data_IF_378995764936
#
_entry.id   IF_378995764936
#
_cell.length_a   1.000
_cell.length_b   1.000
_cell.length_c   1.000
_cell.angle_alpha   90.00
_cell.angle_beta   90.00
_cell.angle_gamma   90.00
#
_symmetry.space_group_name_H-M   'P 1'
#
loop_
_entity.id
_entity.type
_entity.pdbx_description
1 polymer ?
#
# COMPACT_ATOMS: atom_id res chain seq x y z
N UNK A 1 -20.60 0.87 42.10
CA UNK A 1 -19.73 1.29 41.25
C UNK A 1 -18.74 1.90 42.30
N UNK A 2 -17.58 1.25 43.11
CA UNK A 2 -17.02 1.78 44.01
C UNK A 2 -15.73 2.41 43.46
N UNK A 3 -15.45 3.65 43.87
CA UNK A 3 -14.81 4.87 42.89
C UNK A 3 -12.71 4.40 44.14
N UNK A 4 -12.46 4.34 42.35
CA UNK A 4 -10.44 4.05 42.24
C UNK A 4 -9.65 4.86 42.93
N UNK A 5 -9.81 5.96 43.99
CA UNK A 5 -9.28 7.13 44.21
C UNK A 5 -9.03 6.56 45.64
N UNK A 6 -8.67 5.27 46.14
CA UNK A 6 -8.23 5.27 47.61
C UNK A 6 -7.12 3.95 47.38
N UNK A 7 -6.35 3.84 46.09
CA UNK A 7 -5.71 3.12 46.56
C UNK A 7 -3.95 3.98 46.10
N UNK A 8 -4.23 4.87 46.08
CA UNK A 8 -2.78 5.65 46.10
C UNK A 8 -2.73 6.79 47.15
N UNK A 9 -2.28 5.96 48.40
CA UNK A 9 -1.87 6.85 49.59
C UNK A 9 -1.39 5.54 50.44
N UNK A 10 -0.96 4.52 50.25
CA UNK A 10 0.19 3.96 51.48
C UNK A 10 1.46 3.07 50.74
N UNK A 11 2.30 3.36 51.54
CA UNK A 11 3.63 1.91 51.13
C UNK A 11 4.55 2.74 49.84
N UNK A 12 5.78 3.61 50.46
CA UNK A 12 6.90 3.72 49.72
C UNK A 12 7.40 3.85 50.67
N UNK A 13 9.10 3.45 51.12
CA UNK A 13 9.40 2.36 51.02
C UNK A 13 10.10 2.16 52.72
N UNK A 14 10.73 0.73 52.63
CA UNK A 14 11.46 0.64 53.81
C UNK A 14 12.71 -1.03 53.51
N UNK A 15 13.77 -0.62 53.48
CA UNK A 15 15.12 -1.39 53.39
C UNK A 15 15.31 -2.93 53.95
N UNK A 16 15.62 -3.86 53.42
CA UNK A 16 16.06 -5.04 53.49
C UNK A 16 15.46 -6.15 54.85
N UNK A 17 15.65 -7.25 54.81
CA UNK A 17 16.31 -8.07 55.26
C UNK A 17 16.16 -9.90 54.49
N UNK A 18 17.06 -10.51 54.67
CA UNK A 18 17.50 -11.62 53.99
C UNK A 18 16.22 -13.05 54.72
N UNK A 19 15.75 -14.02 53.90
CA UNK A 19 15.59 -15.38 54.04
C UNK A 19 15.32 -16.16 52.88
N UNK A 20 15.61 -16.89 52.50
CA UNK A 20 15.07 -18.23 51.94
C UNK A 20 15.60 -19.49 52.63
N UNK A 21 14.39 -20.72 52.03
CA UNK A 21 13.78 -20.87 51.57
C UNK A 21 12.67 -21.91 51.86
N UNK A 22 11.25 -22.03 51.83
CA UNK A 22 10.37 -23.85 52.16
C UNK A 22 9.79 -23.88 50.86
N UNK A 23 10.19 -25.34 50.86
CA UNK A 23 10.04 -26.46 49.78
C UNK A 23 8.47 -26.35 49.05
N UNK A 24 8.03 -27.04 47.96
CA UNK A 24 7.16 -27.68 47.44
C UNK A 24 7.42 -28.46 46.13
N UNK A 25 6.89 -30.04 46.43
CA UNK A 25 7.48 -30.82 45.63
C UNK A 25 7.47 -31.30 44.13
N UNK A 26 7.71 -32.06 43.16
CA UNK A 26 8.09 -31.89 41.90
C UNK A 26 7.19 -31.90 41.00
N UNK A 27 7.40 -31.66 39.43
CA UNK A 27 6.45 -32.42 38.36
C UNK A 27 7.46 -32.34 37.25
N UNK A 28 8.25 -33.42 36.89
CA UNK A 28 9.21 -33.66 36.08
C UNK A 28 8.78 -33.39 34.23
N UNK A 29 9.18 -32.65 33.84
CA UNK A 29 10.48 -32.76 32.49
C UNK A 29 10.45 -31.27 31.40
N UNK A 30 11.76 -30.82 31.28
CA UNK A 30 12.27 -29.92 30.25
C UNK A 30 11.47 -28.46 30.36
N UNK A 31 11.79 -27.77 31.47
CA UNK A 31 12.14 -26.27 30.99
C UNK A 31 13.74 -25.83 29.94
N UNK A 32 13.51 -26.10 28.54
CA UNK A 32 14.51 -25.56 28.06
C UNK A 32 14.36 -23.76 28.87
N UNK A 33 14.83 -22.83 29.12
CA UNK A 33 15.63 -21.50 29.41
C UNK A 33 13.94 -20.82 28.34
N UNK A 34 13.12 -20.42 29.40
CA UNK A 34 12.43 -19.56 28.21
C UNK A 34 12.61 -18.49 27.40
N UNK A 35 13.60 -18.33 26.52
CA UNK A 35 14.45 -18.09 25.36
C UNK A 35 13.20 -16.91 24.86
N UNK A 36 12.53 -16.03 25.01
CA UNK A 36 11.87 -15.23 24.68
C UNK A 36 12.93 -13.97 23.36
N UNK A 37 13.67 -14.64 22.68
CA UNK A 37 14.56 -14.34 21.49
C UNK A 37 13.35 -15.15 20.35
N UNK A 38 13.35 -14.44 19.25
CA UNK A 38 12.86 -14.79 17.93
C UNK A 38 13.68 -14.43 16.90
N UNK A 39 14.21 -15.01 15.83
CA UNK A 39 14.84 -14.86 14.69
C UNK A 39 13.67 -14.58 13.55
N UNK A 40 13.57 -13.52 12.37
CA UNK A 40 12.38 -13.50 11.84
C UNK A 40 13.72 -13.15 10.15
N UNK A 41 13.04 -13.76 9.34
CA UNK A 41 12.87 -12.42 8.18
C UNK A 41 11.87 -12.43 7.69
N UNK A 42 11.64 -11.76 6.94
CA UNK A 42 10.75 -10.71 5.77
C UNK A 42 11.03 -10.54 4.68
N UNK A 43 10.54 -11.25 3.40
CA UNK A 43 10.66 -11.13 1.95
C UNK A 43 9.86 -10.98 1.25
N UNK A 44 9.81 -10.86 -0.35
CA UNK A 44 9.09 -10.98 -1.41
C UNK A 44 8.73 -12.78 -1.52
N UNK A 45 9.72 -12.92 -2.00
CA UNK A 45 10.52 -14.11 -2.54
C UNK A 45 9.56 -14.63 -3.60
N UNK A 46 9.50 -14.05 -4.50
CA UNK A 46 8.95 -14.10 -5.67
C UNK A 46 9.56 -14.09 -7.45
N UNK A 47 10.07 -15.27 -7.96
CA UNK A 47 10.04 -16.38 -7.35
C UNK A 47 11.17 -16.90 -6.07
N UNK A 48 10.36 -18.00 -5.27
CA UNK A 48 11.62 -18.95 -4.52
C UNK A 48 13.11 -19.26 -5.30
N UNK A 49 13.75 -19.43 -4.81
CA UNK A 49 15.16 -19.70 -5.45
C UNK A 49 16.66 -19.75 -4.58
N UNK A 50 17.06 -20.79 -4.97
CA UNK A 50 18.30 -21.71 -4.06
C UNK A 50 18.77 -20.75 -3.14
N UNK A 51 19.63 -19.52 -3.53
CA UNK A 51 20.04 -18.23 -3.14
C UNK A 51 19.25 -17.29 -1.68
N UNK A 52 17.49 -18.00 -2.15
CA UNK A 52 16.84 -17.45 -0.50
C UNK A 52 16.93 -18.51 0.39
N UNK A 53 17.90 -19.86 0.61
CA UNK A 53 18.08 -21.05 1.03
C UNK A 53 18.94 -20.67 1.87
N UNK A 54 20.17 -19.79 1.94
CA UNK A 54 21.17 -19.42 2.58
C UNK A 54 20.81 -18.15 3.71
N UNK A 55 19.56 -16.95 2.65
CA UNK A 55 18.79 -16.36 3.75
C UNK A 55 18.05 -17.24 4.80
N UNK A 56 17.27 -17.99 4.79
CA UNK A 56 16.73 -19.15 5.55
C UNK A 56 17.33 -19.69 7.06
N UNK A 57 18.72 -20.83 6.13
CA UNK A 57 19.77 -20.84 6.90
C UNK A 57 20.34 -20.12 8.00
N UNK A 58 20.32 -18.76 7.10
CA UNK A 58 21.19 -17.41 8.61
C UNK A 58 19.85 -16.92 9.44
N UNK A 59 19.08 -17.30 9.12
CA UNK A 59 17.88 -17.07 10.33
C UNK A 59 17.69 -18.27 10.99
N UNK A 60 17.85 -19.73 10.77
CA UNK A 60 18.10 -20.55 11.61
C UNK A 60 18.89 -20.42 12.35
N UNK A 61 20.34 -20.28 12.21
CA UNK A 61 21.32 -19.77 12.80
C UNK A 61 21.48 -18.36 13.90
N UNK A 62 20.25 -17.78 13.58
CA UNK A 62 20.66 -16.70 14.42
C UNK A 62 18.88 -16.82 15.73
N UNK A 63 18.44 -17.88 15.74
CA UNK A 63 17.60 -18.27 16.39
C UNK A 63 17.79 -18.47 17.51
N UNK A 64 18.79 -18.26 17.89
CA UNK A 64 19.20 -18.18 19.67
C UNK A 64 19.27 -19.90 19.71
N UNK A 65 19.52 -20.04 21.62
CA UNK A 65 19.11 -20.95 22.12
C UNK A 65 18.06 -21.60 22.43
N UNK A 66 16.82 -20.71 21.85
CA UNK A 66 15.34 -21.32 21.34
C UNK A 66 15.40 -21.99 20.28
N UNK A 67 16.03 -21.87 19.40
CA UNK A 67 16.10 -22.29 17.94
C UNK A 67 14.66 -21.96 17.45
N UNK A 68 13.90 -20.57 17.66
CA UNK A 68 12.85 -20.10 17.57
C UNK A 68 12.89 -19.30 16.58
N UNK A 69 12.69 -19.49 14.94
CA UNK A 69 12.33 -19.09 14.20
C UNK A 69 11.29 -19.00 13.41
N UNK A 70 10.76 -18.18 12.62
CA UNK A 70 9.86 -17.41 11.40
C UNK A 70 10.42 -16.80 10.51
N UNK A 71 9.81 -17.06 9.23
CA UNK A 71 10.09 -16.92 7.90
C UNK A 71 8.28 -16.47 7.43
N UNK A 72 8.69 -14.74 7.31
CA UNK A 72 7.00 -14.11 6.89
C UNK A 72 7.23 -13.88 5.34
N UNK A 73 6.75 -14.74 4.10
CA UNK A 73 6.60 -14.37 3.49
C UNK A 73 5.64 -13.09 2.69
N UNK A 74 6.15 -11.96 2.03
CA UNK A 74 4.83 -10.79 1.58
C UNK A 74 3.94 -11.53 0.86
N UNK A 75 2.77 -10.69 1.27
CA UNK A 75 1.46 -10.97 1.00
C UNK A 75 1.57 -10.05 -0.80
N UNK A 76 2.38 -9.34 -1.17
CA UNK A 76 2.21 -8.25 -1.89
C UNK A 76 1.92 -9.12 -3.37
N UNK A 77 1.39 -9.23 -4.11
CA UNK A 77 0.67 -9.50 -5.66
C UNK A 77 0.85 -8.93 -6.79
N UNK A 78 1.48 -9.14 -7.81
CA UNK A 78 1.21 -8.10 -8.90
C UNK A 78 1.81 -8.74 -10.43
N UNK A 79 1.13 -8.08 -11.33
CA UNK A 79 1.34 -9.09 -12.51
C UNK A 79 3.34 -8.76 -12.73
N UNK A 80 3.93 -8.16 -12.22
CA UNK A 80 5.18 -7.87 -12.58
C UNK A 80 6.38 -7.73 -12.06
N UNK A 81 6.30 -7.83 -10.58
CA UNK A 81 7.62 -7.96 -9.74
C UNK A 81 6.49 -9.02 -8.69
N UNK A 82 5.66 -9.29 -8.41
CA UNK A 82 4.85 -9.98 -7.63
C UNK A 82 4.15 -11.20 -8.03
N UNK A 83 4.64 -11.73 -8.90
CA UNK A 83 3.55 -12.76 -9.94
C UNK A 83 2.42 -13.74 -9.41
N UNK A 84 4.06 -14.42 -8.50
CA UNK A 84 3.18 -15.49 -7.24
C UNK A 84 1.83 -14.97 -6.40
N UNK A 85 0.94 -15.90 -6.19
CA UNK A 85 -0.02 -15.37 -4.92
C UNK A 85 0.91 -15.40 -3.82
N UNK A 86 0.17 -14.95 -2.47
CA UNK A 86 0.27 -15.03 -1.00
C UNK A 86 0.47 -16.91 -0.75
N UNK A 87 -0.36 -17.79 -1.21
CA UNK A 87 -0.58 -19.01 -0.65
C UNK A 87 0.25 -19.94 -1.86
N UNK A 88 0.92 -19.43 -2.97
CA UNK A 88 1.14 -20.44 -3.83
C UNK A 88 2.92 -20.07 -3.91
N UNK A 89 3.23 -19.01 -3.41
CA UNK A 89 4.15 -18.65 -3.02
C UNK A 89 4.96 -19.42 -1.56
N UNK A 90 4.33 -19.46 -0.29
CA UNK A 90 4.36 -20.13 0.62
C UNK A 90 4.57 -21.72 0.39
N UNK A 91 3.39 -22.25 -0.83
CA UNK A 91 3.23 -23.49 -0.81
C UNK A 91 4.97 -24.11 -1.66
N UNK A 92 5.13 -23.23 -2.96
CA UNK A 92 6.66 -23.86 -3.39
C UNK A 92 7.86 -23.30 -2.64
N UNK A 93 7.70 -22.57 -1.48
CA UNK A 93 8.96 -22.41 -0.56
C UNK A 93 8.75 -23.73 0.09
N UNK A 94 7.87 -23.87 0.71
CA UNK A 94 7.40 -25.29 1.82
C UNK A 94 8.05 -26.21 1.06
N UNK A 95 7.73 -26.66 -0.29
CA UNK A 95 8.02 -27.65 -1.22
C UNK A 95 9.66 -27.32 -1.20
N UNK A 96 10.19 -26.47 -1.33
CA UNK A 96 11.11 -26.07 -1.92
C UNK A 96 12.43 -26.26 -0.90
N UNK A 97 12.27 -25.85 0.37
CA UNK A 97 13.15 -25.57 2.09
C UNK A 97 12.00 -26.52 3.15
N UNK A 98 12.48 -27.99 2.16
CA UNK A 98 12.04 -28.29 3.35
C UNK A 98 11.86 -28.98 5.09
N UNK A 99 13.42 -28.58 5.00
CA UNK A 99 13.95 -28.32 6.62
C UNK A 99 13.07 -27.02 7.18
N UNK A 100 12.97 -25.72 6.82
CA UNK A 100 12.49 -25.02 7.21
C UNK A 100 10.52 -24.44 6.74
N UNK A 101 9.74 -25.73 6.36
CA UNK A 101 8.50 -25.44 5.78
C UNK A 101 7.44 -25.29 7.43
N UNK A 102 7.78 -26.07 8.23
CA UNK A 102 6.83 -25.68 9.53
C UNK A 102 6.89 -24.38 10.24
N UNK A 103 8.51 -23.26 10.02
CA UNK A 103 8.40 -22.28 10.66
C UNK A 103 8.04 -21.19 8.93
N UNK A 104 7.68 -21.68 8.04
CA UNK A 104 7.19 -20.51 6.80
C UNK A 104 5.97 -20.16 7.33
N UNK A 105 5.17 -18.90 8.05
CA UNK A 105 4.22 -18.20 8.20
C UNK A 105 2.88 -18.57 6.97
N UNK A 106 1.94 -18.40 7.05
CA UNK A 106 1.01 -17.64 6.03
C UNK A 106 0.17 -17.50 6.68
N UNK A 107 -0.24 -16.33 7.30
CA UNK A 107 -1.37 -15.32 8.05
C UNK A 107 -1.84 -14.28 7.18
N UNK A 108 -2.70 -13.32 7.15
CA UNK A 108 -3.49 -12.56 6.64
C UNK A 108 -3.04 -11.78 7.07
N UNK A 109 -2.85 -11.40 8.29
CA UNK A 109 -2.11 -10.53 9.17
C UNK A 109 -1.11 -10.28 9.17
N UNK A 110 -0.40 -10.78 8.72
CA UNK A 110 1.26 -10.17 8.55
C UNK A 110 1.61 -10.05 7.40
N UNK A 111 0.68 -8.79 7.27
CA UNK A 111 1.38 -8.06 5.62
C UNK A 111 2.00 -7.01 5.84
N UNK A 112 2.49 -6.71 6.64
CA UNK A 112 3.73 -5.07 7.10
C UNK A 112 4.45 -5.82 7.79
N UNK A 113 5.81 -5.58 7.78
CA UNK A 113 6.74 -5.71 9.04
C UNK A 113 6.19 -5.47 10.50
N UNK A 114 5.59 -4.33 10.22
CA UNK A 114 4.98 -3.54 11.94
C UNK A 114 3.99 -4.49 12.45
N UNK A 115 2.90 -5.28 11.59
CA UNK A 115 2.26 -6.36 12.30
C UNK A 115 2.89 -7.36 12.60
N UNK A 116 3.55 -7.82 11.85
CA UNK A 116 4.48 -8.91 12.40
C UNK A 116 4.99 -8.96 13.76
N UNK A 117 6.04 -7.26 14.09
CA UNK A 117 6.85 -7.23 15.00
C UNK A 117 5.71 -6.95 16.07
N UNK A 118 5.11 -6.13 16.12
CA UNK A 118 3.53 -6.12 16.89
C UNK A 118 2.97 -7.60 17.66
N UNK A 119 2.50 -8.65 16.33
CA UNK A 119 2.62 -9.65 17.39
C UNK A 119 3.30 -10.64 17.69
N UNK A 120 4.57 -10.46 16.98
CA UNK A 120 5.42 -11.13 18.05
C UNK A 120 6.38 -10.59 19.79
N UNK A 121 5.30 -9.48 19.73
CA UNK A 121 5.60 -8.28 20.81
C UNK A 121 4.38 -9.23 21.65
N UNK A 122 3.24 -8.96 21.62
CA UNK A 122 1.98 -9.67 22.09
C UNK A 122 2.15 -11.34 22.36
N UNK A 123 2.70 -11.68 21.68
CA UNK A 123 3.12 -13.20 22.36
C UNK A 123 4.17 -12.97 23.01
N UNK A 124 4.64 -12.21 23.64
CA UNK A 124 5.97 -12.32 25.04
C UNK A 124 7.34 -12.40 24.31
N UNK A 125 7.43 -11.76 23.41
CA UNK A 125 8.97 -12.19 22.53
C UNK A 125 9.67 -10.87 23.32
N UNK A 126 10.62 -11.08 23.75
CA UNK A 126 11.46 -9.62 24.35
C UNK A 126 13.07 -9.63 23.59
N UNK A 127 13.00 -10.01 22.72
CA UNK A 127 14.28 -9.83 21.93
C UNK A 127 14.16 -10.39 20.04
N UNK A 128 14.52 -9.45 19.24
CA UNK A 128 13.90 -10.48 17.98
C UNK A 128 15.17 -9.72 17.45
N UNK A 129 15.84 -11.31 16.20
CA UNK A 129 16.62 -11.05 15.23
C UNK A 129 16.25 -11.03 14.11
N UNK A 130 15.92 -9.28 13.45
CA UNK A 130 15.70 -9.69 11.75
C UNK A 130 16.85 -9.93 10.69
N UNK A 131 16.76 -10.62 10.49
CA UNK A 131 17.99 -11.30 9.32
C UNK A 131 17.18 -11.16 8.12
N UNK A 132 18.12 -9.85 6.62
CA UNK A 132 17.67 -9.19 6.12
C UNK A 132 19.07 -8.93 4.74
N UNK A 133 18.60 -9.17 3.91
CA UNK A 133 19.91 -8.50 2.95
C UNK A 133 20.76 -7.61 2.85
N UNK A 134 21.88 -7.71 2.88
CA UNK A 134 22.86 -6.35 3.32
C UNK A 134 22.38 -5.53 2.66
N UNK A 135 22.04 -5.18 1.48
CA UNK A 135 21.12 -3.95 1.05
C UNK A 135 20.90 -2.74 1.73
N UNK A 136 19.72 -3.65 2.38
CA UNK A 136 18.48 -3.04 3.39
C UNK A 136 18.93 -3.21 4.93
N UNK A 137 19.92 -3.40 5.71
CA UNK A 137 20.36 -3.40 6.91
C UNK A 137 20.21 -2.29 7.45
N UNK A 138 20.56 -1.20 6.79
CA UNK A 138 20.88 0.01 7.43
C UNK A 138 18.79 0.68 7.23
N UNK A 139 18.12 0.50 6.49
CA UNK A 139 17.01 0.83 6.11
C UNK A 139 16.20 0.58 7.24
N UNK A 140 16.08 -0.94 7.27
CA UNK A 140 15.63 -1.41 8.48
C UNK A 140 16.13 -1.21 9.83
N UNK A 141 16.88 -1.25 10.09
CA UNK A 141 17.91 -0.49 11.60
C UNK A 141 16.93 0.89 11.73
N UNK A 142 17.03 1.54 11.14
CA UNK A 142 16.12 2.84 11.46
C UNK A 142 14.62 2.90 11.68
N UNK A 143 14.36 1.97 10.60
CA UNK A 143 12.93 1.80 10.61
C UNK A 143 12.04 1.09 11.99
N UNK A 144 13.05 0.07 12.59
CA UNK A 144 12.44 -0.88 13.64
C UNK A 144 13.33 -0.16 14.88
N UNK A 145 13.91 0.72 14.75
CA UNK A 145 14.22 1.41 16.32
C UNK A 145 13.62 2.64 16.36
N UNK A 146 12.76 3.37 15.01
CA UNK A 146 12.08 4.23 15.14
C UNK A 146 10.80 3.98 15.64
N UNK A 147 10.10 3.13 15.32
CA UNK A 147 8.71 2.42 15.89
C UNK A 147 8.77 1.66 17.41
N UNK A 148 10.19 1.62 17.58
CA UNK A 148 10.56 0.73 18.80
C UNK A 148 9.69 1.53 20.07
N UNK A 149 9.18 1.03 21.32
CA UNK A 149 8.08 2.27 21.94
C UNK A 149 7.00 2.80 21.68
N UNK A 150 6.72 2.87 20.14
CA UNK A 150 5.49 3.38 19.55
C UNK A 150 4.13 2.15 18.98
N UNK A 151 4.85 1.62 18.26
CA UNK A 151 3.78 0.37 17.81
C UNK A 151 4.26 -1.15 18.59
N UNK A 152 5.45 -0.97 19.27
CA UNK A 152 5.73 -2.39 20.06
C UNK A 152 6.94 -1.98 21.16
N UNK A 153 7.22 -3.36 22.26
CA UNK A 153 8.31 -2.40 22.83
C UNK A 153 9.29 -3.98 23.48
N UNK A 154 10.50 -4.38 22.42
CA UNK A 154 11.28 -5.02 22.49
C UNK A 154 12.14 -4.45 23.42
N UNK A 155 12.97 -5.24 24.05
CA UNK A 155 14.11 -5.09 25.14
C UNK A 155 15.44 -4.65 24.17
N UNK A 156 15.44 -5.51 23.01
CA UNK A 156 16.60 -5.47 22.22
C UNK A 156 15.91 -5.78 20.77
N UNK A 157 16.22 -5.20 19.60
CA UNK A 157 15.82 -5.47 17.89
C UNK A 157 17.26 -5.57 17.50
N UNK A 158 17.84 -6.82 17.10
CA UNK A 158 18.76 -6.73 16.37
C UNK A 158 18.47 -7.10 14.53
N UNK A 159 19.33 -6.41 14.16
CA UNK A 159 19.20 -6.51 12.66
C UNK A 159 20.83 -7.01 11.79
N UNK A 160 20.35 -7.98 11.25
CA UNK A 160 21.54 -9.22 10.89
C UNK A 160 21.66 -9.03 9.15
N UNK A 161 22.75 -8.71 8.79
CA UNK A 161 22.58 -9.10 7.56
C UNK A 161 22.90 -10.88 7.04
N UNK A 162 21.97 -10.97 5.74
CA UNK A 162 22.37 -12.55 5.31
C UNK A 162 23.76 -12.49 4.94
N UNK A 163 24.26 -12.05 4.21
CA UNK A 163 25.51 -11.54 3.52
C UNK A 163 25.52 -10.89 2.27
N UNK A 164 26.65 -10.17 2.05
CA UNK A 164 26.50 -9.80 0.91
C UNK A 164 26.67 -10.23 -0.01
N UNK A 165 25.67 -9.67 -1.45
CA UNK A 165 25.77 -10.94 -2.76
C UNK A 165 26.93 -9.96 -3.47
N UNK A 166 28.18 -10.65 -3.67
CA UNK A 166 29.28 -10.15 -4.34
C UNK A 166 29.00 -11.07 -5.98
N UNK A 167 28.46 -9.81 -6.70
CA UNK A 167 28.02 -10.18 -8.38
C UNK A 167 29.30 -10.22 -9.09
N UNK A 168 30.42 -10.16 -8.55
CA UNK A 168 31.98 -11.18 -8.92
C UNK A 168 31.97 -12.85 -8.37
N UNK A 169 31.17 -12.96 -7.07
CA UNK A 169 31.24 -14.36 -6.56
C UNK A 169 31.38 -15.83 -7.94
N UNK A 170 32.50 -16.29 -7.79
CA UNK A 170 32.42 -17.85 -8.26
C UNK A 170 31.34 -18.63 -8.12
N UNK A 171 30.57 -18.43 -6.64
CA UNK A 171 29.28 -19.20 -6.07
C UNK A 171 27.74 -18.75 -7.25
N UNK A 172 27.59 -19.90 -7.98
CA UNK A 172 26.60 -19.26 -9.06
C UNK A 172 25.47 -18.97 -8.26
N UNK A 173 24.91 -19.55 -7.29
CA UNK A 173 24.05 -19.47 -5.99
C UNK A 173 23.49 -17.85 -5.50
N UNK A 174 24.71 -17.19 -5.41
CA UNK A 174 24.94 -15.52 -5.02
C UNK A 174 24.63 -14.92 -6.03
N UNK A 175 25.09 -15.03 -8.05
CA UNK A 175 24.25 -14.76 -8.51
C UNK A 175 23.29 -14.49 -9.03
N UNK A 176 22.47 -15.81 -8.47
CA UNK A 176 21.00 -16.10 -8.47
C UNK A 176 20.07 -14.63 -7.80
N UNK A 177 19.19 -14.44 -8.75
CA UNK A 177 17.92 -12.94 -8.59
C UNK A 177 16.78 -13.90 -9.13
N UNK A 178 15.57 -13.43 -8.35
CA UNK A 178 13.78 -13.64 -8.25
C UNK A 178 13.98 -13.09 -9.90
N UNK A 179 14.46 -11.62 -10.17
CA UNK A 179 14.01 -11.10 -11.56
C UNK A 179 14.85 -11.68 -12.45
N UNK A 180 16.09 -12.38 -12.36
CA UNK A 180 16.27 -13.07 -13.48
C UNK A 180 15.64 -14.60 -14.02
N UNK A 181 14.87 -15.05 -12.76
CA UNK A 181 14.14 -16.30 -12.86
C UNK A 181 13.23 -16.00 -13.19
N UNK A 182 12.29 -14.54 -13.33
CA UNK A 182 11.08 -13.78 -14.10
C UNK A 182 11.48 -14.21 -15.60
N UNK A 183 12.47 -13.57 -15.71
CA UNK A 183 13.25 -13.23 -17.27
C UNK A 183 13.48 -15.04 -17.84
N UNK A 184 13.92 -15.68 -17.03
CA UNK A 184 13.87 -17.61 -17.54
C UNK A 184 12.42 -17.90 -18.04
N UNK A 185 11.23 -17.60 -16.74
CA UNK A 185 10.32 -17.86 -17.10
C UNK A 185 9.29 -17.15 -18.37
N UNK A 186 9.94 -15.99 -18.43
CA UNK A 186 8.84 -15.33 -19.23
C UNK A 186 9.76 -16.11 -21.07
N UNK A 187 10.69 -16.01 -21.15
CA UNK A 187 11.47 -16.60 -22.19
C UNK A 187 11.37 -18.03 -22.45
N UNK A 188 10.56 -18.88 -21.47
CA UNK A 188 10.21 -20.44 -21.59
C UNK A 188 11.94 -21.43 -21.57
N UNK A 189 12.66 -20.63 -21.19
CA UNK A 189 14.03 -20.87 -20.63
C UNK A 189 14.19 -22.08 -19.37
N UNK A 190 13.42 -23.46 -19.19
CA UNK A 190 12.94 -24.37 -18.21
C UNK A 190 14.77 -24.89 -17.79
N UNK A 191 15.61 -24.49 -18.32
CA UNK A 191 16.88 -25.69 -18.15
C UNK A 191 17.83 -24.17 -17.46
N UNK A 192 17.75 -22.93 -17.64
CA UNK A 192 18.34 -21.60 -16.70
C UNK A 192 17.36 -21.56 -15.35
N UNK A 193 15.96 -21.84 -15.74
CA UNK A 193 15.10 -22.12 -14.63
C UNK A 193 14.85 -22.78 -12.96
N UNK A 194 15.54 -24.06 -14.15
CA UNK A 194 15.98 -25.17 -13.17
C UNK A 194 17.25 -24.80 -12.36
N UNK A 195 18.10 -24.37 -13.33
CA UNK A 195 19.49 -24.10 -12.51
C UNK A 195 19.34 -23.63 -11.04
N UNK A 196 18.27 -22.47 -11.07
CA UNK A 196 18.14 -21.39 -10.22
C UNK A 196 17.60 -21.95 -8.63
N UNK A 197 17.15 -23.44 -8.83
CA UNK A 197 16.10 -23.79 -7.83
C UNK A 197 17.57 -25.04 -6.84
N UNK A 198 16.68 -24.95 -5.64
CA UNK A 198 17.94 -25.88 -5.08
C UNK A 198 18.22 -27.36 -5.13
N UNK A 199 19.63 -27.85 -5.16
CA UNK A 199 20.02 -29.22 -5.44
C UNK A 199 18.91 -29.96 -4.95
N UNK A 200 18.60 -31.21 -5.90
CA UNK A 200 17.52 -32.06 -5.56
C UNK A 200 15.77 -31.95 -5.81
N UNK A 201 15.87 -30.72 -5.74
CA UNK A 201 14.30 -30.11 -6.62
C UNK A 201 13.91 -30.73 -7.78
N UNK A 202 12.81 -31.30 -7.86
CA UNK A 202 12.23 -31.80 -8.75
C UNK A 202 12.33 -31.21 -10.63
N UNK A 203 12.66 -31.65 -11.33
CA UNK A 203 12.72 -30.73 -12.63
C UNK A 203 10.95 -30.91 -13.01
N UNK A 204 9.57 -31.76 -12.47
CA UNK A 204 8.34 -32.11 -13.05
C UNK A 204 8.15 -30.37 -11.73
N UNK A 205 8.25 -30.05 -10.25
CA UNK A 205 8.10 -29.16 -10.11
C UNK A 205 8.45 -27.90 -10.02
N UNK A 206 9.27 -27.40 -10.67
CA UNK A 206 10.33 -26.18 -10.93
C UNK A 206 9.33 -25.94 -12.24
N UNK A 207 9.34 -27.13 -13.16
CA UNK A 207 8.23 -26.63 -14.30
C UNK A 207 6.75 -25.99 -14.14
N UNK A 208 6.20 -26.88 -13.08
CA UNK A 208 5.13 -25.97 -12.66
C UNK A 208 4.74 -24.65 -11.75
N UNK A 209 6.22 -24.75 -10.76
CA UNK A 209 6.46 -23.38 -10.63
C UNK A 209 7.07 -21.77 -11.40
N UNK A 210 7.74 -22.51 -12.59
CA UNK A 210 7.65 -21.23 -13.60
C UNK A 210 6.39 -21.59 -14.59
N UNK A 211 5.56 -22.11 -15.14
CA UNK A 211 4.19 -22.01 -15.37
C UNK A 211 3.47 -21.13 -14.14
N UNK A 212 3.16 -21.32 -13.16
CA UNK A 212 2.20 -20.66 -11.98
C UNK A 212 3.00 -18.68 -12.01
N UNK A 213 4.42 -19.01 -12.22
CA UNK A 213 5.39 -17.62 -12.45
C UNK A 213 4.51 -16.55 -13.59
N UNK A 214 4.61 -17.46 -15.13
CA UNK A 214 4.27 -17.11 -16.37
C UNK A 214 2.77 -16.81 -16.14
N UNK A 215 1.82 -17.54 -15.43
CA UNK A 215 0.94 -17.17 -15.43
C UNK A 215 0.35 -16.09 -14.39
N UNK A 216 1.04 -16.27 -13.33
CA UNK A 216 1.01 -14.60 -12.50
C UNK A 216 1.35 -13.60 -13.28
N UNK A 217 2.31 -13.28 -14.01
CA UNK A 217 2.93 -12.51 -14.85
C UNK A 217 2.09 -11.93 -16.56
N UNK A 218 1.23 -12.33 -16.78
CA UNK A 218 -0.03 -12.32 -17.73
C UNK A 218 -1.33 -11.38 -16.88
N UNK A 219 -1.65 -10.41 -16.99
CA UNK A 219 -2.67 -9.91 -16.69
C UNK A 219 -4.16 -10.05 -17.04
N UNK A 220 -5.14 -10.39 -15.98
CA UNK A 220 -6.23 -10.60 -16.78
C UNK A 220 -6.59 -10.08 -17.48
N UNK A 221 -7.30 -10.07 -18.63
CA UNK A 221 -8.21 -9.54 -19.92
C UNK A 221 -8.72 -8.40 -19.24
N UNK A 222 -8.65 -7.37 -18.96
CA UNK A 222 -10.20 -6.37 -18.56
C UNK A 222 -11.17 -6.90 -19.12
N UNK A 223 -12.29 -7.37 -18.90
CA UNK A 223 -13.28 -6.93 -19.21
C UNK A 223 -13.69 -6.07 -20.24
N UNK A 224 -13.52 -6.22 -21.36
CA UNK A 224 -13.57 -5.03 -22.68
C UNK A 224 -14.48 -3.52 -21.93
N UNK A 225 -14.94 -3.04 -21.13
CA UNK A 225 -15.24 -1.61 -21.59
C UNK A 225 -14.97 -1.52 -22.97
N UNK A 226 -16.50 -1.18 -24.13
CA UNK A 226 -15.97 -0.93 -25.48
C UNK A 226 -15.39 -0.09 -26.03
N UNK A 227 -14.39 0.29 -25.81
CA UNK A 227 -13.41 0.68 -26.73
C UNK A 227 -13.50 0.56 -27.62
N UNK A 228 -13.69 1.34 -28.74
CA UNK A 228 -13.81 1.07 -30.02
C UNK A 228 -12.29 0.56 -30.75
N UNK A 229 -12.67 -0.56 -31.57
CA UNK A 229 -11.26 -0.95 -32.74
C UNK A 229 -10.42 -0.08 -33.11
N UNK A 230 -9.35 -0.07 -31.91
CA UNK A 230 -7.77 0.12 -32.16
C UNK A 230 -7.67 -1.49 -33.03
N UNK A 231 -6.62 -1.41 -34.20
CA UNK A 231 -5.75 -2.42 -34.67
C UNK A 231 -4.80 -3.16 -33.76
N UNK A 232 -4.81 -4.79 -34.17
CA UNK A 232 -4.38 -5.61 -33.60
C UNK A 232 -3.04 -5.97 -32.86
N UNK A 233 -2.55 -4.92 -32.29
CA UNK A 233 -0.95 -4.87 -32.17
C UNK A 233 -1.01 -5.70 -30.85
N UNK A 234 -0.25 -7.28 -30.94
CA UNK A 234 0.66 -7.69 -29.70
C UNK A 234 0.62 -6.78 -28.79
N UNK A 235 0.51 -6.97 -27.60
CA UNK A 235 1.17 -6.05 -26.27
C UNK A 235 2.03 -6.81 -26.16
N UNK A 236 3.69 -6.04 -26.55
CA UNK A 236 4.70 -6.34 -26.39
C UNK A 236 4.80 -5.09 -25.13
N UNK A 237 4.89 -6.61 -23.39
CA UNK A 237 4.79 -6.11 -22.44
C UNK A 237 6.70 -5.62 -22.76
N UNK A 238 6.88 -4.01 -21.97
CA UNK A 238 8.40 -3.88 -21.80
C UNK A 238 9.18 -4.41 -21.11
N UNK A 239 10.18 -5.42 -21.52
CA UNK A 239 10.74 -6.00 -20.36
C UNK A 239 11.35 -5.14 -19.08
N UNK A 240 11.13 -3.82 -18.86
CA UNK A 240 11.06 -2.52 -17.92
C UNK A 240 9.79 -3.39 -17.14
N UNK A 241 9.12 -3.21 -17.59
CA UNK A 241 8.12 -3.65 -16.40
C UNK A 241 7.79 -4.35 -15.57
N UNK A 242 8.46 -5.73 -15.51
CA UNK A 242 8.56 -6.73 -15.06
C UNK A 242 10.31 -6.60 -14.23
N UNK A 243 10.56 -6.25 -14.52
CA UNK A 243 12.52 -5.89 -14.35
C UNK A 243 12.79 -4.65 -14.33
N UNK A 244 12.64 -3.48 -13.50
CA UNK A 244 12.79 -2.14 -13.17
C UNK A 244 14.36 -2.28 -12.94
N UNK A 245 14.82 -3.33 -11.97
CA UNK A 245 16.12 -3.35 -11.58
C UNK A 245 17.04 -3.90 -12.97
N UNK A 246 16.97 -4.50 -13.83
CA UNK A 246 17.12 -4.55 -14.75
C UNK A 246 17.76 -3.50 -15.92
N UNK A 247 16.34 -3.08 -15.80
CA UNK A 247 16.05 -1.87 -16.64
C UNK A 247 15.63 -0.53 -16.21
N UNK A 248 17.15 -0.30 -15.80
CA UNK A 248 16.63 1.14 -15.10
C UNK A 248 16.38 2.68 -15.80
N UNK A 249 17.00 2.53 -16.56
CA UNK A 249 17.09 3.83 -17.74
C UNK A 249 15.71 3.61 -18.42
N UNK A 250 15.18 2.83 -19.13
CA UNK A 250 13.70 2.75 -19.45
C UNK A 250 12.76 3.27 -18.42
N UNK A 251 12.98 2.73 -16.94
CA UNK A 251 11.49 2.44 -16.08
C UNK A 251 11.98 4.04 -15.59
N UNK A 252 12.73 4.85 -15.52
CA UNK A 252 13.26 5.97 -15.18
C UNK A 252 12.68 7.03 -16.27
N UNK A 253 12.60 6.92 -17.77
CA UNK A 253 11.82 7.88 -18.28
C UNK A 253 10.25 7.75 -18.63
N UNK A 254 10.02 6.51 -18.36
CA UNK A 254 8.32 6.42 -17.93
C UNK A 254 7.51 7.12 -16.68
N UNK A 255 8.75 6.60 -15.65
CA UNK A 255 8.51 7.84 -14.55
C UNK A 255 8.15 9.30 -14.54
N UNK A 256 10.05 9.53 -15.47
CA UNK A 256 9.82 10.88 -15.77
C UNK A 256 8.20 11.77 -17.02
N UNK A 257 8.06 10.61 -17.54
CA UNK A 257 7.05 10.84 -17.95
C UNK A 257 5.49 11.04 -17.35
N UNK A 258 5.51 10.94 -16.35
CA UNK A 258 4.45 10.65 -15.53
C UNK A 258 3.31 9.66 -15.73
N UNK A 259 4.04 8.27 -16.60
CA UNK A 259 3.06 7.16 -16.78
C UNK A 259 2.81 6.15 -15.64
N UNK A 260 3.79 6.15 -15.07
CA UNK A 260 3.92 5.79 -13.64
C UNK A 260 3.89 6.79 -11.75
N UNK A 261 3.69 5.85 -11.21
CA UNK A 261 3.51 6.17 -10.19
C UNK A 261 3.49 7.94 -9.75
N UNK A 262 2.17 8.34 -10.36
CA UNK A 262 1.21 9.55 -10.15
C UNK A 262 1.06 10.00 -8.66
N UNK A 263 1.04 11.12 -8.67
CA UNK A 263 0.82 11.26 -7.36
C UNK A 263 -1.19 11.50 -6.76
N UNK A 264 -1.05 10.59 -5.11
CA UNK A 264 -2.50 10.22 -4.99
C UNK A 264 -2.44 8.73 -5.63
N UNK A 265 -1.97 8.00 -6.13
CA UNK A 265 -1.50 6.56 -6.20
C UNK A 265 -1.13 5.60 -5.16
N UNK A 266 -2.23 4.72 -4.94
CA UNK A 266 -1.76 3.67 -3.86
C UNK A 266 -0.63 2.95 -4.08
N UNK A 267 0.31 2.90 -2.96
CA UNK A 267 1.44 2.05 -3.10
C UNK A 267 1.86 1.37 -2.11
N UNK A 268 2.50 0.23 -2.36
CA UNK A 268 3.02 -0.77 -1.31
C UNK A 268 4.81 -0.82 -1.29
N UNK A 269 5.48 -0.58 -0.35
CA UNK A 269 6.65 -0.50 -0.20
C UNK A 269 7.28 -2.10 -0.08
N UNK A 270 7.72 -2.31 -0.94
CA UNK A 270 7.85 -3.67 -1.62
C UNK A 270 8.87 -4.71 -0.49
N UNK A 271 9.18 -4.17 0.57
CA UNK A 271 10.62 -4.66 1.23
C UNK A 271 9.56 -4.35 2.85
N UNK A 272 8.73 -3.67 3.18
CA UNK A 272 8.30 -3.10 4.52
C UNK A 272 7.00 -4.01 4.85
N UNK A 273 6.39 -3.88 2.97
CA UNK A 273 4.90 -4.51 2.98
C UNK A 273 4.03 -3.12 3.39
N UNK A 274 4.58 -1.37 3.76
CA UNK A 274 4.27 -0.40 4.05
C UNK A 274 3.42 0.10 3.01
N UNK A 275 2.12 0.35 2.93
CA UNK A 275 1.00 1.14 1.88
C UNK A 275 0.93 2.27 2.64
N UNK A 276 0.40 2.93 1.44
CA UNK A 276 0.30 4.25 1.06
C UNK A 276 -0.16 5.17 0.06
N UNK A 277 0.10 6.13 0.08
CA UNK A 277 -0.37 7.25 -1.02
C UNK A 277 0.40 8.31 -1.19
N UNK A 278 0.84 8.22 -2.57
CA UNK A 278 2.21 9.18 -3.27
C UNK A 278 1.47 10.64 -2.82
N UNK A 279 2.21 11.26 -2.33
CA UNK A 279 1.86 12.94 -1.95
C UNK A 279 3.27 13.48 -2.95
N UNK A 280 4.25 13.03 -2.76
CA UNK A 280 5.39 13.55 -3.58
C UNK A 280 6.26 13.33 -4.44
N UNK A 281 7.17 13.56 -5.22
CA UNK A 281 7.27 12.66 -6.23
C UNK A 281 9.30 13.47 -6.62
N UNK A 282 10.22 12.58 -6.66
CA UNK A 282 11.72 13.49 -6.14
C UNK A 282 12.40 12.96 -7.78
N UNK A 283 13.53 12.70 -8.21
CA UNK A 283 13.60 12.52 -8.95
C UNK A 283 14.04 10.56 -9.32
N UNK A 284 14.58 10.36 -8.62
CA UNK A 284 14.48 8.69 -8.61
C UNK A 284 13.73 8.28 -7.43
N UNK A 285 12.90 8.98 -6.80
CA UNK A 285 12.08 7.93 -5.06
C UNK A 285 10.90 9.01 -5.32
N UNK A 286 9.98 8.44 -4.69
CA UNK A 286 8.72 8.75 -4.40
C UNK A 286 8.67 8.89 -3.20
N UNK A 287 7.78 9.65 -2.13
CA UNK A 287 7.58 10.52 -0.83
C UNK A 287 5.66 10.10 -0.94
N UNK A 288 5.54 8.46 0.15
CA UNK A 288 4.45 8.17 0.32
C UNK A 288 3.58 8.43 1.99
N UNK A 289 2.31 8.46 2.23
CA UNK A 289 1.79 8.53 3.62
C UNK A 289 0.92 7.35 3.55
N UNK A 290 1.50 6.67 4.91
CA UNK A 290 0.65 5.79 5.49
C UNK A 290 -0.75 6.23 5.92
N UNK A 291 -1.65 5.23 6.19
CA UNK A 291 -2.93 5.62 6.84
C UNK A 291 -2.44 6.30 8.30
N UNK A 292 -1.65 6.49 8.79
CA UNK A 292 -1.52 6.66 10.33
C UNK A 292 -0.70 8.28 9.49
N UNK A 293 -0.67 8.39 8.49
CA UNK A 293 -0.30 10.15 7.76
C UNK A 293 1.33 10.64 8.01
N UNK A 294 2.05 9.57 8.01
CA UNK A 294 3.43 9.61 8.00
C UNK A 294 4.03 9.12 6.85
N UNK A 295 4.61 10.07 6.37
CA UNK A 295 5.76 10.13 5.66
C UNK A 295 7.29 9.38 5.08
N UNK A 296 6.75 8.09 4.23
CA UNK A 296 7.92 7.60 3.75
C UNK A 296 8.22 7.63 2.55
N UNK A 297 9.80 7.86 2.60
CA UNK A 297 10.90 8.23 1.01
C UNK A 297 10.98 6.74 0.76
N UNK A 298 11.09 6.10 -0.73
CA UNK A 298 11.14 5.25 -1.00
C UNK A 298 12.00 5.53 -2.83
N UNK A 299 13.09 4.31 -2.85
CA UNK A 299 13.16 4.39 -4.02
C UNK A 299 12.00 3.46 -5.27
N UNK A 300 12.47 4.02 -6.06
CA UNK A 300 11.53 3.60 -7.18
C UNK A 300 11.25 2.18 -7.56
N UNK A 301 12.21 1.52 -7.43
CA UNK A 301 12.74 0.28 -7.58
C UNK A 301 12.23 -0.55 -6.62
N UNK A 302 12.13 -0.23 -5.02
CA UNK A 302 10.94 -0.74 -4.38
C UNK A 302 10.15 -0.34 -4.06
N UNK A 303 8.93 0.50 -4.82
CA UNK A 303 7.90 0.47 -4.64
C UNK A 303 7.15 -0.35 -5.62
N UNK A 304 5.57 -0.41 -5.34
CA UNK A 304 4.88 -0.91 -6.71
C UNK A 304 3.39 -0.58 -6.32
N UNK A 305 2.95 -0.10 -7.41
CA UNK A 305 1.26 0.36 -7.36
C UNK A 305 0.76 -0.41 -6.75
N UNK A 306 -0.54 -0.40 -5.93
CA UNK A 306 -1.55 -1.61 -5.46
C UNK A 306 -2.37 -1.14 -6.65
N UNK A 307 -2.57 -2.07 -7.24
CA UNK A 307 -4.44 -2.12 -8.14
C UNK A 307 -5.42 -2.90 -7.34
N UNK A 308 -5.84 -2.37 -6.12
CA UNK A 308 -6.88 -3.13 -5.52
C UNK A 308 -8.23 -3.63 -6.57
N UNK A 309 -7.89 -5.14 -6.54
CA UNK A 309 -9.13 -5.40 -7.31
C UNK A 309 -10.59 -5.30 -6.69
N UNK A 310 -10.45 -5.44 -6.05
CA UNK A 310 -11.91 -5.01 -4.99
C UNK A 310 -11.66 -3.63 -4.47
N UNK A 311 -13.15 -3.09 -4.82
CA UNK A 311 -13.69 -1.73 -4.86
C UNK A 311 -13.61 -0.84 -3.82
N UNK A 312 -12.51 -0.22 -3.39
CA UNK A 312 -12.50 0.94 -2.39
C UNK A 312 -12.86 2.20 -3.10
N UNK A 313 -13.77 2.38 -2.54
CA UNK A 313 -14.96 3.65 -2.83
C UNK A 313 -13.85 4.80 -2.54
N UNK A 314 -13.23 5.12 -4.23
CA UNK A 314 -12.68 6.06 -4.26
C UNK A 314 -13.80 7.43 -4.50
N UNK A 315 -13.61 8.60 -4.02
CA UNK A 315 -14.61 9.78 -4.83
C UNK A 315 -14.18 9.33 -6.32
N UNK A 316 -15.25 9.61 -7.01
CA UNK A 316 -14.86 9.39 -7.93
C UNK A 316 -14.07 10.63 -9.22
N UNK A 317 -13.80 10.41 -10.39
CA UNK A 317 -12.85 11.68 -10.45
C UNK A 317 -13.42 12.84 -10.25
N UNK A 318 -13.98 13.45 -9.86
CA UNK A 318 -14.63 15.05 -9.50
C UNK A 318 -14.43 15.12 -7.76
N UNK A 319 -13.70 14.49 -7.04
CA UNK A 319 -13.96 14.41 -5.85
C UNK A 319 -12.51 14.45 -5.22
N UNK A 320 -11.92 14.43 -6.10
CA UNK A 320 -10.42 13.84 -5.41
C UNK A 320 -10.12 15.31 -5.14
N UNK A 321 -9.43 15.61 -3.33
CA UNK A 321 -9.03 16.90 -2.71
C UNK A 321 -7.72 17.38 -3.47
N UNK A 322 -7.16 16.74 -4.11
CA UNK A 322 -6.00 16.62 -4.60
C UNK A 322 -5.90 16.71 -5.98
N UNK A 323 -6.98 17.10 -7.06
CA UNK A 323 -7.18 17.40 -8.02
C UNK A 323 -6.44 18.89 -8.36
N UNK A 324 -6.32 19.05 -9.57
CA UNK A 324 -4.91 20.12 -9.80
C UNK A 324 -5.83 21.25 -9.88
N UNK A 325 -7.28 20.92 -10.20
CA UNK A 325 -8.56 21.93 -10.18
C UNK A 325 -9.15 22.45 -8.82
N UNK A 326 -8.97 21.69 -7.62
CA UNK A 326 -9.31 21.87 -6.71
C UNK A 326 -8.53 22.61 -5.95
N UNK A 327 -7.06 22.11 -6.34
CA UNK A 327 -5.87 23.14 -5.52
C UNK A 327 -5.50 24.47 -6.14
N UNK A 328 -5.64 24.53 -7.78
CA UNK A 328 -5.67 25.50 -8.20
C UNK A 328 -7.01 26.74 -7.44
N UNK A 329 -8.52 25.95 -7.03
CA UNK A 329 -9.75 27.07 -6.61
C UNK A 329 -9.49 27.04 -5.45
N UNK A 330 -8.88 26.12 -4.50
CA UNK A 330 -8.21 26.35 -3.08
C UNK A 330 -7.43 27.66 -2.93
N UNK A 331 -6.40 27.73 -4.17
CA UNK A 331 -5.17 28.71 -4.11
C UNK A 331 -6.05 30.25 -4.20
N UNK A 332 -6.99 30.04 -5.15
CA UNK A 332 -7.55 31.61 -5.64
C UNK A 332 -8.46 32.00 -4.73
N UNK A 333 -9.13 31.12 -3.95
CA UNK A 333 -9.62 31.29 -2.25
C UNK A 333 -8.80 32.14 -1.67
N UNK A 334 -8.01 31.17 -1.22
CA UNK A 334 -6.77 31.75 0.16
C UNK A 334 -6.21 33.15 -0.46
N UNK A 335 -6.11 33.50 -1.88
CA UNK A 335 -5.63 34.63 -2.47
C UNK A 335 -6.85 35.45 -2.66
N UNK A 336 -7.83 35.70 -2.72
CA UNK A 336 -8.73 36.42 -2.35
C UNK A 336 -9.39 36.43 -0.67
N UNK A 337 -9.29 35.57 0.17
CA UNK A 337 -9.35 35.84 1.27
C UNK A 337 -8.17 36.69 1.57
N UNK A 338 -6.98 36.51 1.20
CA UNK A 338 -5.75 37.16 1.61
C UNK A 338 -6.22 38.51 1.24
N UNK A 339 -6.72 38.89 -0.15
CA UNK A 339 -7.15 40.23 -0.64
C UNK A 339 -7.96 40.67 0.34
N UNK A 340 -9.19 40.07 0.32
CA UNK A 340 -10.19 40.62 1.17
C UNK A 340 -9.86 41.28 3.03
N UNK A 341 -8.96 40.49 3.53
CA UNK A 341 -8.08 40.59 4.72
C UNK A 341 -7.28 41.60 4.77
N UNK A 342 -6.72 41.89 3.22
CA UNK A 342 -6.06 43.50 3.50
C UNK A 342 -6.98 44.51 3.32
N UNK A 343 -8.17 44.20 2.57
CA UNK A 343 -9.37 45.53 2.64
C UNK A 343 -10.27 45.42 3.79
N UNK A 344 -10.20 44.72 5.07
CA UNK A 344 -10.96 45.02 5.72
C UNK A 344 -11.98 45.03 5.97
N UNK A 345 -12.49 44.06 4.90
CA UNK A 345 -13.73 43.27 5.08
C UNK A 345 -14.20 41.79 6.05
N UNK A 346 -14.61 42.12 6.89
CA UNK A 346 -14.86 41.41 8.02
C UNK A 346 -16.34 40.65 7.60
N UNK A 347 -15.94 39.17 7.91
CA UNK A 347 -17.11 38.41 7.52
C UNK A 347 -18.83 38.22 8.64
N UNK A 348 -19.51 39.09 8.14
CA UNK A 348 -21.03 38.94 8.69
C UNK A 348 -20.98 37.54 8.16
N UNK A 349 -21.33 36.16 9.47
CA UNK A 349 -22.37 35.15 9.10
C UNK A 349 -23.40 35.30 9.15
N UNK A 350 -23.89 35.72 7.95
CA UNK A 350 -25.93 35.18 7.56
C UNK A 350 -25.53 34.02 7.95
N UNK A 351 -26.76 33.52 8.84
CA UNK A 351 -27.24 31.60 8.90
C UNK A 351 -27.85 31.43 7.17
N UNK A 352 -27.48 30.09 6.56
CA UNK A 352 -28.10 29.99 5.39
C UNK A 352 -28.99 29.72 5.90
N UNK A 353 -30.34 30.62 5.43
CA UNK A 353 -31.86 30.15 5.22
C UNK A 353 -31.60 29.47 3.93
N UNK A 354 -32.74 28.29 4.34
CA UNK A 354 -33.31 27.62 3.12
C UNK A 354 -33.49 28.33 1.61
N UNK A 355 -32.83 27.42 0.55
CA UNK A 355 -32.83 27.62 -1.07
C UNK A 355 -33.42 26.92 -1.64
N UNK A 356 -34.72 27.31 -1.51
CA UNK A 356 -36.18 26.42 -2.06
C UNK A 356 -37.09 28.36 -2.38
N UNK A 357 -37.38 28.10 -3.64
CA UNK A 357 -37.73 29.01 -4.47
C UNK A 357 -36.99 30.47 -4.33
N UNK A 358 -36.04 31.09 -5.28
CA UNK A 358 -36.34 31.83 -5.88
C UNK A 358 -37.59 32.37 -6.82
N UNK A 359 -38.59 32.46 -6.30
CA UNK A 359 -39.90 33.08 -7.03
C UNK A 359 -39.78 34.94 -6.90
N UNK A 360 -39.79 35.27 -7.72
CA UNK A 360 -39.52 36.89 -7.80
C UNK A 360 -40.66 37.92 -7.31
N UNK A 361 -41.14 36.77 -6.18
CA UNK A 361 -42.28 38.26 -5.41
C UNK A 361 -42.01 36.86 -3.94
N UNK A 362 -40.91 38.72 -3.59
CA UNK A 362 -40.37 38.79 -1.80
C UNK A 362 -41.72 39.15 -0.62
N UNK A 363 -42.88 38.65 -1.65
CA UNK A 363 -43.85 39.09 -0.60
C UNK A 363 -44.10 40.21 -0.05
N UNK A 364 -42.99 41.53 -0.60
CA UNK A 364 -43.43 42.96 -0.59
C UNK A 364 -45.06 43.49 -1.47
N UNK A 365 -45.78 42.85 -1.49
CA UNK A 365 -47.21 43.18 -1.98
C UNK A 365 -46.71 44.01 -3.48
N UNK A 366 -45.45 44.12 -3.77
CA UNK A 366 -44.81 45.43 -5.09
C UNK A 366 -44.89 44.37 -6.21
N UNK A 367 -45.95 44.10 -7.60
CA UNK A 367 -46.20 43.48 -8.34
C UNK A 367 -45.13 44.24 -9.61
N UNK A 368 -45.23 45.29 -9.53
CA UNK A 368 -44.26 46.22 -10.67
C UNK A 368 -42.65 45.76 -10.97
N UNK A 369 -42.32 44.65 -10.61
CA UNK A 369 -40.87 44.25 -10.05
C UNK A 369 -40.51 43.45 -11.53
N UNK A 370 -39.48 43.63 -12.53
CA UNK A 370 -38.99 42.40 -13.19
C UNK A 370 -38.53 41.02 -13.23
N UNK A 371 -39.73 40.87 -13.62
CA UNK A 371 -39.80 38.95 -13.80
C UNK A 371 -41.00 38.67 -12.71
N UNK A 372 -41.80 39.37 -12.67
CA UNK A 372 -43.68 38.81 -11.74
C UNK A 372 -44.51 38.78 -13.66
N UNK A 373 -45.36 38.20 -13.21
CA UNK A 373 -46.25 37.93 -14.22
C UNK A 373 -47.17 39.24 -14.91
N UNK A 374 -47.33 40.16 -13.90
CA UNK A 374 -47.68 41.65 -14.09
C UNK A 374 -46.76 42.86 -14.91
N UNK A 375 -45.69 42.52 -14.61
CA UNK A 375 -44.50 43.41 -15.26
C UNK A 375 -44.49 43.11 -16.44
N UNK A 376 -44.45 41.78 -16.95
CA UNK A 376 -44.81 40.88 -18.05
C UNK A 376 -45.90 41.78 -19.07
N UNK A 377 -47.13 41.56 -17.95
CA UNK A 377 -48.02 41.62 -19.20
C UNK A 377 -48.32 42.78 -19.69
N UNK A 378 -48.01 44.02 -18.80
CA UNK A 378 -47.79 45.81 -18.97
C UNK A 378 -46.90 45.54 -20.20
N UNK A 379 -45.85 44.62 -20.32
CA UNK A 379 -44.63 45.25 -21.57
C UNK A 379 -45.36 44.47 -22.86
N UNK A 380 -45.86 43.89 -22.76
CA UNK A 380 -46.18 42.55 -23.64
C UNK A 380 -47.55 43.43 -24.28
N UNK A 381 -48.53 43.74 -23.57
CA UNK A 381 -49.69 45.13 -23.86
C UNK A 381 -49.25 45.99 -25.15
N UNK A 382 -47.79 46.67 -24.43
CA UNK A 382 -47.34 47.79 -25.62
C UNK A 382 -46.42 47.40 -26.68
N UNK A 383 -46.65 45.67 -27.13
CA UNK A 383 -46.29 45.40 -27.82
C UNK A 383 -46.98 44.69 -29.06
N UNK A 384 -47.81 44.61 -30.04
CA UNK A 384 -49.45 44.26 -30.75
C UNK A 384 -48.78 42.76 -31.49
N UNK A 385 -49.67 41.59 -30.93
CA UNK A 385 -49.21 40.64 -31.96
C UNK A 385 -49.25 39.17 -30.94
N UNK A 386 -48.62 39.35 -29.67
CA UNK A 386 -47.74 38.01 -28.78
C UNK A 386 -48.82 37.64 -27.97
N UNK A 387 -49.28 36.37 -27.62
CA UNK A 387 -50.02 35.70 -26.73
C UNK A 387 -48.99 35.27 -25.25
N UNK A 388 -49.77 35.14 -24.55
CA UNK A 388 -49.78 35.48 -23.12
C UNK A 388 -49.34 33.85 -22.77
N UNK A 389 -47.96 33.32 -22.53
CA UNK A 389 -47.32 31.93 -22.05
C UNK A 389 -47.24 32.22 -20.52
N UNK A 390 -47.78 31.65 -19.37
CA UNK A 390 -47.20 31.67 -18.02
C UNK A 390 -46.08 30.94 -17.80
N UNK A 391 -44.87 31.63 -16.84
CA UNK A 391 -43.59 30.85 -16.51
C UNK A 391 -43.60 29.90 -15.78
N UNK A 392 -43.47 28.39 -16.69
CA UNK A 392 -43.08 27.67 -15.63
C UNK A 392 -44.15 26.45 -16.77
N UNK A 393 -44.34 26.28 -17.74
CA UNK A 393 -44.79 25.72 -18.93
C UNK A 393 -43.55 24.82 -19.84
N UNK A 394 -42.58 23.92 -19.11
CA UNK A 394 -41.69 22.86 -19.85
C UNK A 394 -41.15 23.15 -21.19
N UNK A 395 -39.84 23.31 -20.14
CA UNK A 395 -38.82 22.96 -21.68
C UNK A 395 -38.84 21.45 -22.29
N UNK A 396 -40.05 20.86 -22.59
CA UNK A 396 -39.88 19.50 -22.40
C UNK A 396 -40.40 19.68 -24.24
N UNK A 397 -41.19 20.61 -24.98
CA UNK A 397 -41.68 20.69 -26.30
C UNK A 397 -40.44 21.28 -27.26
N UNK A 398 -39.57 21.23 -26.67
CA UNK A 398 -38.19 21.55 -27.70
C UNK A 398 -37.41 20.54 -28.33
N UNK A 399 -38.08 19.65 -28.03
CA UNK A 399 -37.12 18.20 -27.88
C UNK A 399 -37.66 16.65 -29.17
N UNK A 400 -38.55 17.41 -29.68
CA UNK A 400 -39.81 16.73 -31.06
C UNK A 400 -39.80 17.38 -31.90
N UNK A 401 -38.59 17.67 -33.19
CA UNK A 401 -39.38 17.52 -34.88
C UNK A 401 -37.48 17.72 -35.32
N UNK A 402 -37.19 16.61 -35.37
CA UNK A 402 -36.08 16.52 -36.54
C UNK A 402 -36.38 14.99 -37.15
N UNK A 403 -37.39 14.93 -38.33
CA UNK A 403 -37.73 13.69 -39.11
C UNK A 403 -36.86 13.96 -40.18
N UNK A 404 -36.19 13.07 -40.53
CA UNK A 404 -35.10 12.93 -41.72
C UNK A 404 -36.07 13.27 -43.38
N UNK A 405 -35.37 13.90 -43.98
CA UNK A 405 -36.53 14.40 -45.34
C UNK A 405 -35.16 13.35 -45.64
#
# INVERSE_FOLDING_TARGET
MIHFNQFITEATPAQGTVSQPAKKKPVPKSQQPEDKHVAITFGRFNPPHAGHGKLLDAVKAHGGDSGNYRIYPSRTQDHKKNPLSADQKVDHMRKMFKNHKDKIQNSEQHRNIFDILRDLNDEGHEHVTMVVGDDRVKEFQKLTQKYNGVHYDFKSVNIKSAGARDPNSDDPIEKLSASAQRKHAQGDDHDSYHAGMPKGFKKSDSMKMMADVKTGMTPPKKPSQKLKKKTPATPKSEAWEYSPKLHMYEFREHYMEHEVFAVGTLVEHDDSGIRGVIVHRGTNHVVFKDHDGEEFKAWLHHVTEVVELDEIAMPRRKDNPYSKRKILKAMIRSVAERERSKAGVTREEKEKGDQSNYSADDGSGNTWKIGTDEYRKAVQDMTPGQGTTKFGVKFNDFRKAAQPK
#
